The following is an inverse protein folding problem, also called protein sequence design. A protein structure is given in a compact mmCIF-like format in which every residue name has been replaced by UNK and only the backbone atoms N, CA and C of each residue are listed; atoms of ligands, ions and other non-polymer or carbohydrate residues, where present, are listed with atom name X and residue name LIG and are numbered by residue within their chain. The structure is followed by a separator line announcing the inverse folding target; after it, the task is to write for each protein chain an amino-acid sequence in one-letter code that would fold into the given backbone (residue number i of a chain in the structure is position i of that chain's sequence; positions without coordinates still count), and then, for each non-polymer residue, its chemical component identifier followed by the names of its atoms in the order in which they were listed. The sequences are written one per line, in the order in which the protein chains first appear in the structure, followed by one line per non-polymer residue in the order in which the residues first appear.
data_IF_542450074212
#
_entry.id   IF_542450074212
#
_cell.length_a   1.000
_cell.length_b   1.000
_cell.length_c   1.000
_cell.angle_alpha   90.00
_cell.angle_beta   90.00
_cell.angle_gamma   90.00
#
_symmetry.space_group_name_H-M   'P 1'
#
loop_
_entity.id
_entity.type
_entity.pdbx_description
1 polymer ?
#
# COMPACT_ATOMS: atom_id res chain seq x y z
N UNK A 1 17.69 16.40 22.75
CA UNK A 1 17.15 16.09 22.12
C UNK A 1 16.01 17.16 21.57
N UNK A 2 16.13 17.79 21.00
CA UNK A 2 15.10 19.25 20.86
C UNK A 2 13.89 18.11 20.31
N UNK A 3 12.46 18.23 20.96
CA UNK A 3 11.33 17.36 20.84
C UNK A 3 10.58 18.91 19.66
N UNK A 4 10.39 18.10 18.71
CA UNK A 4 10.24 18.51 17.18
C UNK A 4 8.76 19.50 16.76
N UNK A 5 8.11 18.00 18.02
CA UNK A 5 6.78 19.00 17.83
C UNK A 5 6.45 20.19 18.87
N UNK A 6 7.57 20.65 19.62
CA UNK A 6 7.15 22.10 20.25
C UNK A 6 8.02 23.09 19.35
N UNK A 7 8.62 22.23 18.12
CA UNK A 7 9.09 23.30 17.35
C UNK A 7 7.97 23.48 16.12
N UNK A 8 6.88 23.14 16.13
CA UNK A 8 5.63 23.07 15.02
C UNK A 8 5.26 24.68 15.72
N UNK A 9 5.44 25.60 14.41
CA UNK A 9 4.07 26.75 14.25
C UNK A 9 3.06 26.58 15.74
N UNK A 10 2.94 27.17 16.41
CA UNK A 10 1.93 27.86 17.19
C UNK A 10 0.45 26.70 16.47
N UNK A 11 0.08 25.40 17.09
CA UNK A 11 -0.83 24.71 16.52
C UNK A 11 -2.08 25.89 16.66
N UNK A 12 -2.42 26.31 15.34
CA UNK A 12 -3.74 26.91 15.38
C UNK A 12 -4.90 26.02 15.36
N UNK A 13 -5.40 25.86 16.85
CA UNK A 13 -6.38 24.74 17.13
C UNK A 13 -7.75 24.71 15.43
N UNK A 14 -7.01 25.36 14.82
CA UNK A 14 -8.27 25.87 13.56
C UNK A 14 -7.73 24.80 12.45
N UNK A 15 -6.21 24.17 11.87
CA UNK A 15 -5.70 23.66 10.91
C UNK A 15 -5.72 22.36 10.92
N UNK A 16 -5.60 21.85 11.85
CA UNK A 16 -5.42 20.36 12.48
C UNK A 16 -6.89 19.81 13.69
N UNK A 17 -7.02 18.98 13.62
CA UNK A 17 -8.11 19.08 14.99
C UNK A 17 -7.40 17.74 16.28
N UNK A 18 -6.52 17.34 15.56
CA UNK A 18 -5.55 16.28 16.32
C UNK A 18 -4.81 16.02 15.87
N UNK A 19 -3.59 16.43 16.88
CA UNK A 19 -2.09 15.64 16.80
C UNK A 19 -1.95 14.19 16.15
N UNK A 20 -2.82 13.61 16.26
CA UNK A 20 -2.61 12.11 16.10
C UNK A 20 -2.71 12.17 14.40
N UNK A 21 -4.11 13.02 13.54
CA UNK A 21 -4.09 12.84 12.26
C UNK A 21 -2.88 13.57 12.01
N UNK A 22 -2.31 15.00 12.34
CA UNK A 22 -1.04 15.16 11.67
C UNK A 22 -0.03 14.06 11.46
N UNK A 23 0.29 13.56 12.76
CA UNK A 23 1.58 12.28 12.65
C UNK A 23 0.78 10.95 11.19
N UNK A 24 -0.46 10.55 11.63
CA UNK A 24 -0.85 10.17 10.35
C UNK A 24 -0.88 10.15 9.12
N UNK A 25 -1.05 11.55 8.88
CA UNK A 25 -1.16 12.32 7.52
C UNK A 25 0.35 12.18 6.63
N UNK A 26 1.26 12.92 7.64
CA UNK A 26 2.40 13.13 7.95
C UNK A 26 3.03 11.52 7.25
N UNK A 27 3.11 10.70 7.86
CA UNK A 27 3.22 9.30 7.55
C UNK A 27 2.68 8.89 6.58
N UNK A 28 1.65 8.73 5.89
CA UNK A 28 1.53 8.47 4.62
C UNK A 28 1.73 9.03 3.63
N UNK A 29 2.46 10.29 3.93
CA UNK A 29 2.91 10.99 3.01
C UNK A 29 4.36 10.92 2.83
N UNK A 30 4.80 10.54 3.84
CA UNK A 30 6.00 10.20 3.63
C UNK A 30 6.67 8.81 3.08
N UNK A 31 5.58 7.66 2.99
CA UNK A 31 5.58 6.62 2.13
C UNK A 31 5.50 7.07 0.72
N UNK A 32 4.74 8.13 0.40
CA UNK A 32 4.28 8.25 -0.78
C UNK A 32 5.61 8.27 -1.49
N UNK A 33 6.63 9.45 -0.99
CA UNK A 33 8.15 10.02 -1.24
C UNK A 33 8.70 9.23 -1.50
N UNK A 34 8.86 8.49 -0.65
CA UNK A 34 10.18 7.10 -0.20
C UNK A 34 9.53 5.83 -1.52
N UNK A 35 8.36 6.07 -2.11
CA UNK A 35 7.83 5.23 -3.18
C UNK A 35 7.95 6.13 -4.24
N UNK A 36 8.64 7.25 -4.76
CA UNK A 36 8.87 7.99 -5.55
C UNK A 36 7.72 9.05 -6.04
N UNK A 37 7.17 9.81 -5.20
CA UNK A 37 6.13 11.03 -5.47
C UNK A 37 7.28 12.05 -5.38
N UNK A 38 6.86 12.59 -6.06
CA UNK A 38 7.19 14.40 -6.29
C UNK A 38 7.13 14.95 -5.00
N UNK A 39 7.76 15.59 -4.66
CA UNK A 39 7.36 17.14 -3.15
C UNK A 39 6.47 17.77 -3.90
N UNK A 40 5.57 18.52 -3.26
CA UNK A 40 4.60 19.50 -3.59
C UNK A 40 5.19 20.58 -3.37
N UNK A 41 6.69 21.02 -3.33
CA UNK A 41 6.99 22.15 -3.47
C UNK A 41 8.39 21.98 -3.08
N UNK A 42 9.39 23.26 -2.88
CA UNK A 42 10.79 23.16 -2.86
C UNK A 42 10.59 23.00 -0.88
N UNK A 43 11.68 22.10 -0.21
CA UNK A 43 11.68 22.04 0.85
C UNK A 43 12.98 22.49 1.62
N UNK A 44 13.00 22.60 2.69
CA UNK A 44 14.65 22.77 3.11
C UNK A 44 15.31 21.54 3.95
N UNK A 45 13.92 20.54 3.88
CA UNK A 45 14.55 19.09 4.53
C UNK A 45 14.95 18.08 3.43
N UNK A 46 15.77 17.59 3.68
CA UNK A 46 16.14 16.18 2.81
C UNK A 46 15.74 14.90 3.19
N UNK A 47 14.94 14.62 4.31
CA UNK A 47 14.47 13.53 4.57
C UNK A 47 13.28 13.69 4.71
N UNK A 48 12.25 12.28 4.07
CA UNK A 48 11.63 12.03 3.24
C UNK A 48 10.14 12.42 4.75
N UNK A 49 10.49 12.26 5.89
CA UNK A 49 9.50 12.03 6.54
C UNK A 49 9.59 13.67 7.30
N UNK A 50 10.60 14.42 7.54
CA UNK A 50 10.38 15.73 7.59
C UNK A 50 10.32 16.74 6.96
N UNK A 51 9.89 16.54 5.16
CA UNK A 51 9.74 17.07 3.74
C UNK A 51 8.06 16.71 4.26
N UNK A 52 7.62 15.35 4.56
CA UNK A 52 6.01 15.45 4.36
C UNK A 52 5.60 16.20 5.70
N UNK A 53 6.37 16.03 6.93
CA UNK A 53 5.80 17.18 7.73
C UNK A 53 5.33 18.59 7.00
N UNK A 54 6.25 18.65 6.92
CA UNK A 54 6.62 20.39 6.39
C UNK A 54 5.58 20.63 5.42
N UNK A 55 5.41 19.68 4.49
CA UNK A 55 4.25 19.73 3.18
C UNK A 55 3.02 19.88 3.61
N UNK A 56 2.59 18.91 4.92
CA UNK A 56 1.04 18.99 6.05
C UNK A 56 1.18 20.34 6.28
N UNK A 57 2.20 20.51 7.27
CA UNK A 57 1.77 22.01 8.12
C UNK A 57 1.82 22.68 7.35
N UNK A 58 2.32 23.02 5.84
CA UNK A 58 1.68 24.02 4.93
C UNK A 58 0.64 24.15 3.65
N UNK A 59 -0.50 22.46 4.59
CA UNK A 59 -1.76 22.37 3.91
C UNK A 59 -1.53 22.32 1.81
N UNK A 60 -0.12 21.76 1.84
CA UNK A 60 -0.09 21.11 0.71
C UNK A 60 -0.56 19.36 0.45
N UNK A 61 -0.84 18.80 1.25
CA UNK A 61 -0.97 17.46 1.37
C UNK A 61 -2.44 17.78 1.57
N UNK A 62 -3.54 17.20 0.59
CA UNK A 62 -4.76 17.13 0.60
C UNK A 62 -5.09 15.62 1.26
N UNK A 63 -5.91 16.06 2.59
CA UNK A 63 -6.72 14.37 2.53
C UNK A 63 -7.82 14.79 3.34
N UNK A 64 -8.64 13.62 3.41
CA UNK A 64 -10.63 13.31 3.02
C UNK A 64 -10.84 13.64 4.69
N UNK A 65 -11.95 13.83 5.18
CA UNK A 65 -12.51 13.94 6.25
C UNK A 65 -13.68 13.45 6.48
N UNK A 66 -14.45 13.00 7.69
CA UNK A 66 -16.04 12.77 7.74
C UNK A 66 -16.39 11.68 6.43
N UNK A 67 -17.90 12.13 6.38
CA UNK A 67 -18.12 11.30 5.41
C UNK A 67 -17.58 11.33 4.24
N UNK A 68 -16.47 11.80 3.51
CA UNK A 68 -15.84 11.96 2.18
C UNK A 68 -14.78 10.77 2.31
N UNK A 69 -14.60 10.55 3.36
CA UNK A 69 -13.30 9.61 4.16
C UNK A 69 -14.27 8.04 3.90
N UNK A 70 -15.34 8.25 4.60
CA UNK A 70 -15.94 6.80 4.27
C UNK A 70 -16.97 6.52 3.02
N UNK A 71 -17.19 7.37 2.03
CA UNK A 71 -17.37 6.79 1.16
C UNK A 71 -16.08 6.73 0.25
N UNK A 72 -15.03 7.31 0.07
CA UNK A 72 -13.87 6.66 -0.40
C UNK A 72 -13.46 5.47 -0.05
N UNK A 73 -13.13 5.30 1.27
CA UNK A 73 -12.93 3.80 1.75
C UNK A 73 -13.82 2.54 1.13
N UNK A 74 -15.03 3.03 1.00
CA UNK A 74 -16.16 1.89 0.49
C UNK A 74 -16.08 1.44 -0.90
N UNK A 75 -15.66 2.74 -1.30
CA UNK A 75 -14.99 2.64 -3.11
C UNK A 75 -13.83 1.93 -3.30
N UNK A 76 -12.61 2.36 -2.66
CA UNK A 76 -11.59 1.67 -2.67
C UNK A 76 -11.64 0.00 -2.42
N UNK A 77 -12.42 0.08 -0.93
CA UNK A 77 -12.67 -1.57 -0.78
C UNK A 77 -13.24 -2.14 -2.52
N UNK A 78 -14.48 -1.66 -3.02
CA UNK A 78 -14.94 -2.52 -4.05
C UNK A 78 -14.55 -2.34 -4.51
N UNK A 79 -13.38 -1.69 -5.53
CA UNK A 79 -12.59 -1.49 -6.48
C UNK A 79 -11.57 -2.61 -6.18
N UNK A 80 -11.15 -3.35 -4.60
CA UNK A 80 -9.91 -3.93 -4.60
C UNK A 80 -11.06 -5.41 -5.04
N UNK A 81 -12.10 -5.74 -3.88
CA UNK A 81 -13.22 -6.88 -3.80
C UNK A 81 -13.20 -7.11 -6.18
N UNK A 82 -13.55 -6.36 -6.50
CA UNK A 82 -13.71 -6.41 -7.74
C UNK A 82 -13.00 -7.20 -8.64
N UNK A 83 -11.50 -6.68 -8.58
CA UNK A 83 -10.41 -7.34 -8.61
C UNK A 83 -10.23 -8.01 -8.31
N UNK A 84 -9.84 -8.61 -7.23
CA UNK A 84 -9.89 -10.06 -6.57
C UNK A 84 -10.69 -10.86 -7.17
N UNK A 85 -11.94 -10.62 -7.50
CA UNK A 85 -13.00 -11.79 -8.30
C UNK A 85 -12.86 -11.62 -9.76
N UNK A 86 -11.88 -10.89 -9.87
CA UNK A 86 -11.85 -10.68 -11.97
C UNK A 86 -10.68 -11.86 -11.84
N UNK A 87 -10.02 -11.49 -11.05
CA UNK A 87 -8.54 -12.59 -10.64
C UNK A 87 -9.00 -14.09 -10.67
N UNK A 88 -9.85 -14.39 -9.91
CA UNK A 88 -10.23 -15.97 -9.44
C UNK A 88 -11.09 -16.12 -10.72
N UNK A 89 -11.81 -15.26 -11.88
CA UNK A 89 -12.20 -15.66 -12.65
C UNK A 89 -11.65 -16.56 -13.60
N UNK A 90 -10.25 -15.80 -13.89
CA UNK A 90 -9.22 -15.92 -14.88
C UNK A 90 -8.03 -16.91 -14.58
N UNK A 91 -7.95 -17.11 -13.70
CA UNK A 91 -7.18 -18.33 -12.67
C UNK A 91 -7.78 -19.59 -13.17
N UNK A 92 -9.23 -19.62 -13.15
CA UNK A 92 -9.96 -20.91 -12.82
C UNK A 92 -10.10 -21.04 -14.64
N UNK A 93 -9.81 -20.70 -15.51
CA UNK A 93 -9.66 -20.77 -16.89
C UNK A 93 -8.07 -21.46 -17.42
N UNK A 94 -7.02 -20.53 -16.52
CA UNK A 94 -5.67 -20.53 -16.99
C UNK A 94 -5.21 -22.39 -16.62
N UNK A 95 -5.93 -22.12 -15.01
CA UNK A 95 -5.48 -23.53 -14.56
C UNK A 95 -5.69 -25.02 -15.39
N UNK A 96 -6.78 -24.94 -16.08
CA UNK A 96 -6.92 -26.01 -16.77
C UNK A 96 -6.38 -26.40 -18.31
N UNK A 97 -6.02 -24.84 -18.65
CA UNK A 97 -4.75 -24.80 -19.83
C UNK A 97 -3.27 -24.99 -19.74
N UNK A 98 -3.03 -24.87 -18.49
CA UNK A 98 -2.10 -24.94 -17.98
C UNK A 98 -1.62 -26.56 -17.63
N UNK A 99 -3.23 -26.91 -17.30
CA UNK A 99 -2.86 -28.72 -16.77
C UNK A 99 -2.54 -29.41 -17.99
N UNK A 100 -3.10 -28.88 -18.95
CA UNK A 100 -3.80 -30.03 -20.44
C UNK A 100 -2.33 -29.77 -21.12
N UNK A 101 -1.28 -28.36 -20.79
CA UNK A 101 -0.24 -28.53 -21.51
C UNK A 101 1.27 -29.12 -21.00
N UNK A 102 1.02 -29.01 -19.45
CA UNK A 102 1.53 -29.91 -18.72
C UNK A 102 1.28 -31.57 -18.97
N UNK A 103 0.53 -31.82 -19.14
CA UNK A 103 0.06 -33.48 -19.36
C UNK A 103 0.72 -33.76 -20.50
N UNK A 104 1.12 -32.90 -21.34
CA UNK A 104 2.08 -33.33 -22.71
C UNK A 104 3.43 -33.55 -22.55
N UNK A 105 3.90 -32.83 -21.48
CA UNK A 105 5.34 -33.51 -21.04
C UNK A 105 5.75 -34.30 -20.07
N UNK A 106 4.39 -34.88 -18.98
CA UNK A 106 4.54 -36.10 -18.31
C UNK A 106 3.97 -36.92 -19.20
N UNK A 107 4.65 -37.89 -19.37
CA UNK A 107 4.16 -39.43 -19.12
C UNK A 107 4.10 -39.98 -18.42
N UNK A 108 2.85 -40.64 -18.18
CA UNK A 108 2.44 -41.17 -16.90
C UNK A 108 2.91 -42.58 -16.40
N UNK A 109 3.98 -42.89 -17.61
CA UNK A 109 4.53 -44.54 -17.73
C UNK A 109 5.49 -45.00 -16.97
N UNK A 110 6.17 -43.57 -16.29
CA UNK A 110 6.93 -44.21 -15.36
C UNK A 110 6.38 -44.75 -13.69
N UNK A 111 6.32 -45.81 -14.03
CA UNK A 111 5.84 -46.58 -12.48
C UNK A 111 6.77 -46.11 -11.14
N UNK A 112 6.86 -45.62 -10.59
CA UNK A 112 7.95 -45.34 -9.29
C UNK A 112 8.28 -47.21 -8.86
N UNK A 113 9.54 -47.19 -9.50
CA UNK A 113 10.15 -48.10 -8.81
C UNK A 113 10.42 -48.38 -6.92
N UNK A 114 10.08 -49.28 -6.44
CA UNK A 114 10.22 -49.68 -5.35
C UNK A 114 11.60 -49.69 -4.57
N UNK A 115 11.85 -48.84 -3.55
CA UNK A 115 13.49 -48.18 -3.56
C UNK A 115 13.60 -50.10 -2.65
N UNK A 116 14.77 -50.57 -3.07
CA UNK A 116 15.64 -51.87 -2.04
C UNK A 116 15.80 -51.49 -1.03
N UNK A 117 15.15 -52.18 0.42
CA UNK A 117 15.33 -52.49 1.32
C UNK A 117 16.72 -52.78 1.68
N UNK A 118 17.85 -52.35 2.26
CA UNK A 118 18.81 -52.47 2.55
C UNK A 118 18.59 -53.51 4.17
N UNK A 119 19.43 -54.39 4.08
CA UNK A 119 20.10 -55.22 4.98
C UNK A 119 21.46 -54.58 5.71
#
# INVERSE_FOLDING_TARGET
MIDMLNLLPQYTSNEFDSRHRLVIVASQRAKHLTQGARPSGPSRFTRETTVALDEVLKGQVKYLIGKEARDAMKEAKRGKEGETERIAMMTGEDAREIKKELSVYVDDTTQPTAAPTEE
#
